data_IF_198418173953
#
_entry.id   IF_198418173953
#
_cell.length_a   1.000
_cell.length_b   1.000
_cell.length_c   1.000
_cell.angle_alpha   90.00
_cell.angle_beta   90.00
_cell.angle_gamma   90.00
#
_symmetry.space_group_name_H-M   'P 1'
#
loop_
_entity.id
_entity.type
_entity.pdbx_description
1 polymer ?
#
# COMPACT_ATOMS: atom_id res chain seq x y z
N UNK A 1 5.74 -18.74 6.60
CA UNK A 1 4.64 -17.76 6.08
C UNK A 1 3.29 -17.83 5.12
N UNK A 2 2.52 -17.89 6.00
CA UNK A 2 1.51 -18.14 4.87
C UNK A 2 1.27 -17.54 3.48
N UNK A 3 1.38 -18.05 2.45
CA UNK A 3 1.43 -17.53 0.84
C UNK A 3 1.14 -16.26 0.40
N UNK A 4 -0.06 -16.23 0.82
CA UNK A 4 -0.89 -14.77 0.64
C UNK A 4 -0.32 -13.59 1.65
N UNK A 5 -0.11 -13.45 2.45
CA UNK A 5 0.59 -12.78 3.58
C UNK A 5 1.93 -12.30 2.81
N UNK A 6 2.55 -13.53 2.51
CA UNK A 6 4.10 -12.82 1.36
C UNK A 6 3.70 -12.11 0.19
N UNK A 7 2.80 -12.80 -0.33
CA UNK A 7 2.15 -12.10 -1.77
C UNK A 7 1.78 -10.59 -1.63
N UNK A 8 1.18 -10.63 -0.40
CA UNK A 8 0.86 -9.12 0.12
C UNK A 8 1.98 -8.43 0.39
N UNK A 9 2.52 -8.74 1.28
CA UNK A 9 4.06 -7.76 1.69
C UNK A 9 4.75 -7.74 0.26
N UNK A 10 5.07 -8.78 -0.01
CA UNK A 10 5.70 -8.42 -1.60
C UNK A 10 5.42 -7.08 -2.12
N UNK A 11 3.93 -7.14 -2.67
CA UNK A 11 3.31 -6.43 -3.38
C UNK A 11 3.40 -4.91 -3.08
N UNK A 12 3.23 -4.71 -1.42
CA UNK A 12 3.10 -3.58 -0.68
C UNK A 12 4.76 -2.86 -0.50
N UNK A 13 6.01 -4.01 -0.52
CA UNK A 13 7.39 -3.55 -0.85
C UNK A 13 7.60 -3.00 -1.74
N UNK A 14 7.44 -3.67 -3.15
CA UNK A 14 7.02 -3.00 -4.47
C UNK A 14 6.74 -1.80 -4.84
N UNK A 15 5.39 -1.71 -4.06
CA UNK A 15 4.97 -0.05 -4.19
C UNK A 15 5.79 0.65 -3.52
N UNK A 16 6.35 0.60 -2.89
CA UNK A 16 7.13 1.43 -1.29
C UNK A 16 9.00 1.44 -2.50
N UNK A 17 9.14 0.83 -3.35
CA UNK A 17 10.10 1.03 -3.64
C UNK A 17 9.77 1.91 -5.23
N UNK A 18 8.61 1.94 -5.76
CA UNK A 18 8.93 3.36 -7.00
C UNK A 18 8.82 4.53 -6.30
N UNK A 19 9.71 5.26 -7.02
CA UNK A 19 10.13 6.55 -6.19
C UNK A 19 8.95 7.56 -5.95
N UNK A 20 8.04 7.51 -7.41
CA UNK A 20 6.65 8.33 -7.06
C UNK A 20 6.27 8.32 -5.72
N UNK A 21 6.00 6.51 -5.04
CA UNK A 21 5.48 6.67 -3.48
C UNK A 21 6.48 6.61 -2.37
N UNK A 22 7.81 6.80 -2.69
CA UNK A 22 9.18 6.97 -1.93
C UNK A 22 9.47 8.48 -1.66
N UNK A 23 9.34 9.47 -2.78
CA UNK A 23 9.27 10.85 -2.74
C UNK A 23 8.21 11.34 -1.88
N UNK A 24 6.95 10.84 -1.78
CA UNK A 24 5.65 10.69 -1.32
C UNK A 24 5.83 10.43 0.45
N UNK A 25 6.20 11.72 1.13
CA UNK A 25 6.15 11.05 2.68
C UNK A 25 4.47 10.37 3.40
N UNK A 26 3.31 11.04 2.88
CA UNK A 26 2.23 10.43 2.81
C UNK A 26 2.34 9.00 2.59
N UNK A 27 2.40 8.69 1.36
CA UNK A 27 2.27 7.22 0.73
C UNK A 27 2.83 6.19 1.18
N UNK A 28 4.41 6.62 1.40
CA UNK A 28 5.64 6.00 1.97
C UNK A 28 5.58 5.47 3.10
N UNK A 29 4.83 6.65 4.29
CA UNK A 29 4.23 5.71 5.81
C UNK A 29 2.90 5.06 5.52
N UNK A 30 2.14 5.18 4.43
CA UNK A 30 0.91 4.35 4.86
C UNK A 30 1.76 3.07 4.61
N UNK A 31 2.18 2.97 3.16
CA UNK A 31 3.03 1.72 2.45
C UNK A 31 3.81 0.88 3.59
N UNK A 32 4.30 1.96 4.72
CA UNK A 32 5.33 1.20 6.01
C UNK A 32 4.04 0.60 7.49
N UNK A 33 3.28 1.64 7.65
CA UNK A 33 2.07 0.86 8.46
C UNK A 33 1.48 -0.24 7.92
N UNK A 34 0.91 -0.79 6.59
CA UNK A 34 0.54 -1.65 6.28
C UNK A 34 1.76 -2.88 6.09
N UNK A 35 2.67 -2.48 5.65
CA UNK A 35 3.56 -3.72 6.14
C UNK A 35 3.72 -4.45 7.75
N UNK A 36 3.96 -3.12 8.45
CA UNK A 36 4.49 -3.86 9.85
C UNK A 36 3.17 -4.09 10.70
N UNK A 37 2.11 -3.38 10.03
CA UNK A 37 0.50 -4.63 10.17
C UNK A 37 0.52 -5.86 10.22
N UNK A 38 0.77 -6.41 8.70
CA UNK A 38 0.88 -7.10 8.10
C UNK A 38 2.02 -8.30 8.74
N UNK A 39 3.21 -7.58 9.23
CA UNK A 39 4.10 -8.68 9.78
C UNK A 39 3.63 -8.86 11.58
N UNK A 40 2.52 -7.98 12.20
CA UNK A 40 2.47 -8.30 13.41
C UNK A 40 1.28 -9.09 13.41
N UNK A 41 0.91 -10.15 12.21
CA UNK A 41 -0.28 -11.25 12.15
C UNK A 41 -1.58 -10.70 12.22
N UNK A 42 -1.75 -9.40 11.69
CA UNK A 42 -3.07 -8.92 11.09
C UNK A 42 -3.75 -9.61 9.70
N UNK A 43 -4.83 -10.31 9.92
CA UNK A 43 -5.67 -10.71 8.59
C UNK A 43 -5.16 -9.98 7.35
N UNK A 44 -4.21 -10.54 6.28
CA UNK A 44 -3.69 -10.12 5.11
C UNK A 44 -5.05 -9.08 4.44
N UNK A 45 -6.04 -10.09 3.95
CA UNK A 45 -7.51 -9.15 3.47
C UNK A 45 -7.83 -7.92 4.34
N UNK A 46 -7.59 -7.56 5.68
CA UNK A 46 -8.36 -6.75 6.35
C UNK A 46 -6.87 -5.67 6.23
N UNK A 47 -5.67 -6.00 6.05
CA UNK A 47 -4.74 -5.14 6.23
C UNK A 47 -4.54 -4.44 4.55
N UNK A 48 -4.71 -5.01 3.37
CA UNK A 48 -5.19 -5.03 1.95
C UNK A 48 -6.54 -4.04 1.90
N UNK A 49 -7.89 -4.56 2.37
CA UNK A 49 -8.83 -3.29 2.69
C UNK A 49 -8.33 -2.03 3.41
N UNK A 50 -7.58 -1.91 4.13
CA UNK A 50 -7.50 -0.65 5.15
C UNK A 50 -6.27 0.27 3.91
N UNK A 51 -5.24 -0.30 3.74
CA UNK A 51 -4.44 -0.08 3.09
C UNK A 51 -5.00 0.45 1.45
N UNK A 52 -6.27 -0.30 0.99
CA UNK A 52 -6.55 0.28 0.00
C UNK A 52 -7.81 1.65 0.26
N UNK A 53 -8.13 2.25 1.48
CA UNK A 53 -9.17 3.10 1.85
C UNK A 53 -8.17 3.93 2.05
N UNK A 54 -6.99 4.22 2.80
CA UNK A 54 -6.20 4.66 3.20
C UNK A 54 -5.55 5.90 2.28
N UNK A 55 -5.45 4.85 0.86
CA UNK A 55 -4.52 5.35 -0.31
C UNK A 55 -5.73 5.70 -1.34
N UNK A 56 -7.18 5.36 -1.01
CA UNK A 56 -8.14 6.37 -1.68
C UNK A 56 -8.63 7.32 -0.94
N UNK A 57 -8.53 7.54 0.27
CA UNK A 57 -8.34 9.15 1.40
C UNK A 57 -7.27 9.57 0.95
N UNK A 58 -5.82 9.31 0.76
CA UNK A 58 -4.85 10.04 0.05
C UNK A 58 -5.25 10.65 -1.29
N UNK A 59 -5.91 10.38 -2.16
CA UNK A 59 -6.24 10.64 -3.38
C UNK A 59 -6.74 11.79 -3.46
N UNK A 60 -8.08 11.51 -2.98
CA UNK A 60 -9.55 12.37 -2.76
C UNK A 60 -9.19 13.61 -2.09
N UNK A 61 -7.89 13.65 -1.03
CA UNK A 61 -7.42 15.01 0.10
C UNK A 61 -6.47 15.36 -0.78
N UNK A 62 -5.44 14.88 -1.76
CA UNK A 62 -4.25 15.14 -2.66
C UNK A 62 -4.98 15.50 -4.39
N UNK A 63 -5.94 15.33 -4.49
CA UNK A 63 -6.24 15.87 -5.93
C UNK A 63 -5.31 15.49 -7.21
N UNK A 64 -4.30 14.49 -6.99
CA UNK A 64 -3.34 14.26 -7.33
C UNK A 64 -3.78 12.79 -8.19
N UNK A 65 -3.98 12.72 -9.87
CA UNK A 65 -3.84 12.37 -10.62
C UNK A 65 -3.20 10.64 -10.64
N UNK A 66 -3.75 9.97 -10.49
CA UNK A 66 -3.28 8.44 -9.60
C UNK A 66 -1.79 8.35 -10.20
N UNK A 67 -0.91 8.10 -9.58
CA UNK A 67 0.74 7.35 -10.36
C UNK A 67 0.30 6.12 -11.04
N UNK A 68 0.89 6.42 -11.78
CA UNK A 68 0.58 5.36 -12.53
C UNK A 68 0.99 3.89 -12.57
N UNK A 69 1.78 3.52 -11.44
CA UNK A 69 2.15 2.12 -10.77
C UNK A 69 1.02 2.10 -10.26
N UNK A 70 0.00 2.91 -9.61
CA UNK A 70 -1.86 2.15 -8.94
C UNK A 70 -2.52 1.90 -10.25
N UNK A 71 -2.58 2.44 -10.90
CA UNK A 71 -4.09 1.98 -12.73
C UNK A 71 -3.70 0.42 -12.81
N UNK A 72 -3.42 -0.48 -12.23
CA UNK A 72 -2.56 -1.46 -13.06
C UNK A 72 -3.71 -2.31 -12.59
N UNK A 73 -4.61 -2.12 -12.05
CA UNK A 73 -5.95 -3.43 -11.47
C UNK A 73 -6.96 -3.22 -12.78
N UNK A 74 -6.68 -3.65 -13.64
CA UNK A 74 -7.97 -4.37 -15.12
C UNK A 74 -7.92 -5.73 -14.99
#
# INVERSE_FOLDING_TARGET
>A
MEKKRQRLYDVIRQAYDYPENRENVALSQLLLAASNRLIKHSNPLLVAYQLNQDVDNYLLDNDILLPKSLCRFK
#
